data_IF_895446841766
#
_entry.id   IF_895446841766
#
_cell.length_a   1.000
_cell.length_b   1.000
_cell.length_c   1.000
_cell.angle_alpha   90.00
_cell.angle_beta   90.00
_cell.angle_gamma   90.00
#
_symmetry.space_group_name_H-M   'P 1'
#
loop_
_entity.id
_entity.type
_entity.pdbx_description
1 polymer ?
#
# COMPACT_ATOMS: atom_id res chain seq x y z
N UNK A 1 -14.42 -4.61 -15.49
CA UNK A 1 -14.13 -6.10 -15.23
C UNK A 1 -12.75 -6.36 -16.17
N UNK A 2 -12.79 -5.76 -17.48
CA UNK A 2 -10.93 -6.09 -17.91
C UNK A 2 -10.08 -6.30 -17.55
N UNK A 3 -9.69 -5.61 -16.41
CA UNK A 3 -8.46 -5.84 -15.82
C UNK A 3 -7.95 -6.95 -15.03
N UNK A 4 -9.51 -7.47 -14.49
CA UNK A 4 -9.32 -8.75 -13.62
C UNK A 4 -9.37 -9.89 -14.60
N UNK A 5 -10.12 -10.07 -15.60
CA UNK A 5 -10.45 -11.13 -16.22
C UNK A 5 -8.57 -10.66 -16.94
N UNK A 6 -8.08 -10.11 -17.52
CA UNK A 6 -6.79 -10.11 -18.10
C UNK A 6 -5.78 -10.60 -17.13
N UNK A 7 -5.93 -10.12 -16.04
CA UNK A 7 -5.03 -10.56 -14.66
C UNK A 7 -4.78 -12.11 -14.60
N UNK A 8 -6.76 -12.44 -14.70
CA UNK A 8 -6.70 -14.01 -14.15
C UNK A 8 -6.32 -14.97 -15.41
N UNK A 9 -6.38 -14.18 -16.56
CA UNK A 9 -5.75 -14.83 -17.77
C UNK A 9 -4.13 -14.99 -18.21
N UNK A 10 -3.13 -14.22 -17.26
CA UNK A 10 -2.43 -13.86 -16.96
C UNK A 10 -1.38 -14.83 -16.53
N UNK A 11 -2.30 -15.10 -14.67
CA UNK A 11 -2.06 -15.88 -13.80
C UNK A 11 -2.36 -17.28 -14.21
N UNK A 12 -3.27 -17.57 -15.14
CA UNK A 12 -4.29 -18.59 -15.13
C UNK A 12 -4.81 -19.20 -13.96
N UNK A 13 -5.41 -18.45 -13.65
CA UNK A 13 -6.68 -18.61 -12.61
C UNK A 13 -8.04 -18.60 -12.48
N UNK A 14 -8.91 -18.75 -11.99
CA UNK A 14 -10.23 -18.66 -12.03
C UNK A 14 -10.41 -17.68 -11.01
N UNK A 15 -9.73 -16.93 -10.18
CA UNK A 15 -10.39 -16.18 -9.07
C UNK A 15 -8.99 -16.04 -8.23
N UNK A 16 -8.61 -14.47 -7.70
CA UNK A 16 -7.56 -14.49 -6.73
C UNK A 16 -8.14 -14.40 -5.25
N UNK A 17 -7.64 -14.68 -4.53
CA UNK A 17 -7.82 -14.29 -3.06
C UNK A 17 -7.84 -12.62 -2.85
N UNK A 18 -7.22 -11.76 -2.90
CA UNK A 18 -7.36 -10.64 -2.79
C UNK A 18 -7.04 -9.86 -4.26
N UNK A 19 -7.65 -8.59 -4.20
CA UNK A 19 -7.96 -7.84 -5.50
C UNK A 19 -7.31 -6.54 -5.09
N UNK A 20 -6.36 -5.89 -5.63
CA UNK A 20 -6.13 -4.52 -4.44
C UNK A 20 -6.12 -3.17 -5.84
N UNK A 21 -6.71 -2.49 -5.52
CA UNK A 21 -7.00 -1.01 -6.15
C UNK A 21 -5.55 -0.49 -5.57
N UNK A 22 -4.79 0.12 -6.85
CA UNK A 22 -3.50 0.20 -6.78
C UNK A 22 -3.51 1.69 -5.94
N UNK A 23 -4.48 2.67 -6.03
CA UNK A 23 -4.15 4.03 -5.69
C UNK A 23 -5.92 4.87 -6.20
N UNK A 24 -6.36 5.88 -5.51
CA UNK A 24 -7.23 6.49 -5.76
C UNK A 24 -7.45 6.89 -7.10
N UNK A 25 -8.42 6.88 -7.64
CA UNK A 25 -8.30 7.65 -9.19
C UNK A 25 -9.40 8.69 -8.51
N UNK A 26 -8.91 10.03 -9.21
CA UNK A 26 -9.56 11.63 -9.02
C UNK A 26 -10.53 11.46 -9.82
N UNK A 27 -10.80 10.92 -11.08
CA UNK A 27 -11.37 11.10 -12.15
C UNK A 27 -13.09 10.31 -12.33
N UNK A 28 -12.50 9.07 -11.87
CA UNK A 28 -13.84 8.35 -11.66
C UNK A 28 -14.23 8.35 -9.60
N UNK A 29 -15.79 8.22 -9.78
CA UNK A 29 -16.69 8.67 -8.45
C UNK A 29 -16.28 7.38 -7.67
N UNK A 30 -16.04 7.60 -6.54
CA UNK A 30 -15.71 6.48 -5.30
C UNK A 30 -16.38 5.31 -5.45
N UNK A 31 -17.64 5.89 -5.36
CA UNK A 31 -18.94 4.69 -5.38
C UNK A 31 -19.17 3.93 -6.73
N UNK A 32 -18.74 4.46 -8.14
CA UNK A 32 -18.87 3.69 -9.23
C UNK A 32 -17.32 2.56 -8.80
N UNK A 33 -16.52 2.83 -8.20
CA UNK A 33 -15.41 1.86 -7.88
C UNK A 33 -15.61 0.70 -7.11
N UNK A 34 -16.69 1.07 -6.13
CA UNK A 34 -16.74 0.52 -5.06
C UNK A 34 -18.29 -0.53 -5.52
N UNK A 35 -18.75 -0.06 -6.48
CA UNK A 35 -19.78 -0.74 -6.85
C UNK A 35 -19.22 -2.22 -7.58
N UNK A 36 -18.53 -1.28 -8.67
CA UNK A 36 -17.32 -2.36 -9.87
C UNK A 36 -16.54 -3.61 -9.25
N UNK A 37 -16.06 -3.32 -7.67
CA UNK A 37 -15.21 -3.65 -7.10
C UNK A 37 -15.99 -5.05 -6.12
N UNK A 38 -17.14 -4.75 -5.61
CA UNK A 38 -18.05 -5.56 -5.35
C UNK A 38 -18.85 -6.56 -6.07
N UNK A 39 -18.99 -6.00 -7.44
CA UNK A 39 -19.56 -7.19 -8.72
C UNK A 39 -18.43 -8.22 -8.97
N UNK A 40 -17.01 -7.69 -8.93
CA UNK A 40 -15.86 -8.81 -9.12
C UNK A 40 -16.34 -9.68 -7.72
N UNK A 41 -15.99 -9.53 -6.66
CA UNK A 41 -16.29 -10.39 -5.50
C UNK A 41 -17.55 -10.80 -5.63
N UNK A 42 -18.73 -10.59 -6.12
CA UNK A 42 -19.99 -11.24 -6.11
C UNK A 42 -20.33 -12.25 -7.12
N UNK A 43 -19.27 -12.01 -8.59
CA UNK A 43 -19.36 -12.68 -9.32
C UNK A 43 -17.94 -14.27 -9.27
N UNK A 44 -17.17 -13.62 -7.67
CA UNK A 44 -16.36 -14.94 -7.21
C UNK A 44 -15.09 -14.79 -8.23
N UNK A 45 -14.66 -13.66 -8.72
CA UNK A 45 -13.01 -12.96 -9.58
C UNK A 45 -12.19 -13.17 -8.76
N UNK A 46 -12.75 -12.27 -7.48
CA UNK A 46 -11.53 -12.27 -6.31
C UNK A 46 -12.65 -12.64 -4.98
N UNK A 47 -11.73 -13.16 -4.13
CA UNK A 47 -12.71 -13.70 -2.78
C UNK A 47 -12.72 -12.20 -1.89
N UNK A 48 -11.64 -11.10 -1.82
CA UNK A 48 -12.13 -10.13 -1.19
C UNK A 48 -11.43 -9.07 -1.75
N UNK A 49 -11.15 -8.09 -1.48
CA UNK A 49 -10.84 -6.37 -2.24
C UNK A 49 -10.22 -5.90 -0.85
N UNK A 50 -8.76 -5.19 -1.52
CA UNK A 50 -7.93 -4.31 -0.59
C UNK A 50 -7.79 -3.16 -1.06
N UNK A 51 -7.10 -2.44 -0.79
CA UNK A 51 -7.16 -1.17 -1.43
C UNK A 51 -4.90 -0.21 -1.04
N UNK A 52 -4.93 0.67 -1.40
CA UNK A 52 -3.51 1.10 -1.57
C UNK A 52 -3.37 2.69 -2.00
N UNK A 53 -2.45 3.48 -1.79
CA UNK A 53 -2.26 4.14 -1.43
C UNK A 53 -3.40 5.73 -2.02
N UNK A 54 -3.97 6.40 -1.02
CA UNK A 54 -4.96 7.59 -0.72
C UNK A 54 -4.54 7.87 0.44
N UNK A 55 -5.43 8.92 0.75
CA UNK A 55 -5.25 9.60 2.43
C UNK A 55 -6.24 8.69 2.64
N UNK A 56 -6.55 8.92 4.12
CA UNK A 56 -6.87 8.23 5.08
C UNK A 56 -8.23 8.71 5.41
N UNK A 57 -8.87 9.88 5.24
CA UNK A 57 -10.27 10.93 4.75
C UNK A 57 -10.81 9.83 3.67
N UNK A 58 -10.53 10.07 2.52
CA UNK A 58 -10.39 9.06 1.27
C UNK A 58 -10.81 7.30 1.98
N UNK A 59 -10.21 7.03 2.38
CA UNK A 59 -10.15 5.49 2.77
C UNK A 59 -11.47 5.37 3.27
N UNK A 60 -11.24 6.12 4.63
CA UNK A 60 -12.73 6.62 5.52
C UNK A 60 -14.07 6.86 5.19
N UNK A 61 -13.70 7.58 4.18
CA UNK A 61 -15.13 7.97 3.00
C UNK A 61 -15.41 6.54 2.52
N UNK A 62 -14.82 5.72 1.87
CA UNK A 62 -14.92 4.51 1.13
C UNK A 62 -15.39 3.32 1.91
N UNK A 63 -15.13 2.68 2.79
CA UNK A 63 -15.42 1.73 4.28
C UNK A 63 -16.99 2.54 4.81
N UNK A 64 -17.11 3.58 4.46
CA UNK A 64 -18.44 3.69 5.12
C UNK A 64 -19.64 3.63 3.66
N UNK A 65 -19.06 4.28 2.84
CA UNK A 65 -20.03 3.67 1.54
C UNK A 65 -20.23 2.12 1.40
N UNK A 66 -19.35 1.66 1.85
CA UNK A 66 -19.59 -0.09 1.73
C UNK A 66 -20.55 0.08 2.68
N UNK A 67 -20.19 0.25 3.77
CA UNK A 67 -20.97 0.21 4.64
C UNK A 67 -22.57 0.37 4.29
N UNK A 68 -22.92 1.68 4.06
CA UNK A 68 -24.07 2.24 3.54
C UNK A 68 -24.84 0.84 2.57
N UNK A 69 -24.10 0.85 1.81
CA UNK A 69 -24.16 0.04 0.61
C UNK A 69 -24.48 -1.43 0.77
N UNK A 70 -24.52 -2.26 1.38
CA UNK A 70 -23.88 -3.55 1.92
C UNK A 70 -22.69 -4.40 0.87
N UNK A 71 -21.89 -3.41 0.47
CA UNK A 71 -20.95 -3.50 -0.61
C UNK A 71 -19.62 -4.41 0.02
N UNK A 72 -19.15 -5.43 -0.50
CA UNK A 72 -17.77 -5.76 -0.27
C UNK A 72 -17.40 -4.30 0.44
N UNK A 73 -16.31 -5.37 1.54
CA UNK A 73 -15.51 -3.99 2.50
C UNK A 73 -14.02 -4.40 1.86
N UNK A 74 -13.84 -3.37 2.18
CA UNK A 74 -11.89 -3.56 1.87
C UNK A 74 -11.24 -4.18 3.37
N UNK A 75 -10.65 -5.36 3.34
CA UNK A 75 -10.18 -6.08 4.22
C UNK A 75 -8.74 -5.88 4.39
N UNK A 76 -8.02 -5.00 3.86
CA UNK A 76 -7.11 -4.97 4.00
C UNK A 76 -6.30 -3.28 3.32
N UNK A 77 -5.44 -2.95 3.44
CA UNK A 77 -4.22 -1.57 3.27
C UNK A 77 -2.72 -1.74 2.78
N UNK A 78 -2.48 -1.59 1.46
CA UNK A 78 -1.21 -1.39 0.92
C UNK A 78 -0.26 -0.23 1.12
N UNK A 79 -0.08 -0.11 2.44
CA UNK A 79 0.84 1.37 2.83
C UNK A 79 2.26 0.99 2.45
N UNK A 80 2.73 2.58 2.30
CA UNK A 80 3.84 2.99 2.38
C UNK A 80 4.90 2.87 3.73
N UNK A 81 5.59 1.95 4.29
CA UNK A 81 5.89 2.05 5.43
C UNK A 81 7.54 1.39 5.86
N UNK A 82 8.16 2.17 6.58
CA UNK A 82 9.44 1.82 6.71
C UNK A 82 10.02 3.02 8.46
N UNK A 83 11.12 2.48 8.14
CA UNK A 83 12.12 3.08 9.69
C UNK A 83 12.63 5.12 9.01
N UNK A 84 12.23 5.00 7.91
CA UNK A 84 12.20 6.71 7.40
C UNK A 84 11.46 7.12 6.51
N UNK A 85 10.04 6.34 6.44
CA UNK A 85 8.49 6.77 6.09
C UNK A 85 7.58 6.32 7.03
N UNK A 86 6.89 7.03 7.52
CA UNK A 86 5.97 6.98 9.24
C UNK A 86 5.00 7.71 8.87
N UNK A 87 4.84 8.32 7.62
CA UNK A 87 3.19 9.13 7.75
C UNK A 87 1.83 8.41 8.39
N UNK A 88 2.48 7.41 8.02
CA UNK A 88 0.85 6.35 7.98
C UNK A 88 0.72 6.01 9.19
N UNK A 89 1.51 6.42 10.33
CA UNK A 89 1.27 5.94 11.72
C UNK A 89 0.43 7.41 12.00
N UNK A 90 0.22 8.37 11.40
CA UNK A 90 -0.39 9.83 11.94
C UNK A 90 -2.27 9.65 12.44
N UNK A 91 -2.53 9.07 11.08
CA UNK A 91 -4.35 8.97 10.34
C UNK A 91 -3.97 7.64 9.66
N UNK A 92 -3.70 6.80 8.57
CA UNK A 92 -3.97 5.48 8.48
C UNK A 92 -4.20 4.38 9.00
N UNK A 93 -2.64 3.75 9.69
CA UNK A 93 -2.58 2.71 10.55
C UNK A 93 -3.30 2.91 11.89
N UNK A 94 -4.23 3.83 12.81
CA UNK A 94 -5.24 4.06 13.39
C UNK A 94 -6.52 3.56 12.88
N UNK A 95 -6.60 4.08 11.59
CA UNK A 95 -7.91 4.15 10.79
C UNK A 95 -8.15 2.28 10.57
N UNK A 96 -7.08 1.43 10.09
CA UNK A 96 -7.03 0.28 9.44
C UNK A 96 -7.22 -0.58 10.74
N UNK A 97 -6.59 -0.14 12.11
CA UNK A 97 -6.75 -1.03 13.58
C UNK A 97 -8.24 -0.88 14.34
N UNK A 98 -8.61 0.63 14.33
CA UNK A 98 -9.88 0.89 14.11
C UNK A 98 -11.09 0.10 13.60
N UNK A 99 -10.63 0.12 12.42
CA UNK A 99 -12.08 -0.47 10.80
C UNK A 99 -11.92 -2.18 10.81
N UNK A 100 -10.78 -2.78 11.80
CA UNK A 100 -10.35 -4.17 11.38
C UNK A 100 -9.95 -4.25 10.23
N UNK A 101 -9.05 -3.66 9.19
CA UNK A 101 -8.53 -3.75 8.00
C UNK A 101 -7.08 -4.13 8.02
N UNK A 102 -6.64 -5.33 7.94
CA UNK A 102 -5.34 -5.78 7.60
C UNK A 102 -3.99 -4.94 7.00
N UNK A 103 -2.91 -4.24 7.04
CA UNK A 103 -2.07 -3.72 6.83
C UNK A 103 -0.87 -4.42 5.76
N UNK A 104 -0.39 -4.35 4.79
CA UNK A 104 0.00 -5.08 4.50
C UNK A 104 1.31 -4.00 3.70
N UNK A 105 2.28 -3.66 4.35
CA UNK A 105 3.32 -2.16 4.11
C UNK A 105 4.31 -3.18 2.96
N UNK A 106 5.20 -2.02 2.09
CA UNK A 106 5.58 -2.29 0.96
C UNK A 106 6.50 -1.20 1.11
N UNK A 107 7.91 -1.79 0.42
CA UNK A 107 9.57 -1.06 0.41
C UNK A 107 9.75 -1.06 1.74
N UNK A 108 9.39 -2.09 3.16
CA UNK A 108 9.95 -2.41 4.34
C UNK A 108 11.70 -1.40 4.83
N UNK A 109 12.40 -1.63 3.30
CA UNK A 109 13.31 -1.40 3.50
C UNK A 109 13.97 -0.55 2.95
N UNK A 110 13.08 0.43 2.96
CA UNK A 110 12.82 1.65 1.76
C UNK A 110 14.21 1.38 0.53
N UNK A 111 13.47 0.78 -0.15
CA UNK A 111 13.81 0.36 -1.59
C UNK A 111 15.21 -0.33 -1.78
N UNK A 112 16.30 -0.23 -0.48
CA UNK A 112 17.10 -1.27 -0.03
C UNK A 112 18.33 -0.18 0.39
N UNK A 113 17.96 0.73 0.91
CA UNK A 113 18.61 2.28 1.40
C UNK A 113 18.74 2.21 2.98
N UNK A 114 18.28 0.95 3.67
CA UNK A 114 18.10 0.60 5.18
C UNK A 114 18.75 -0.66 5.41
N UNK A 115 19.91 -1.39 4.19
CA UNK A 115 20.28 -2.84 3.83
C UNK A 115 21.93 -2.31 4.25
N UNK A 116 22.52 -0.74 4.33
CA UNK A 116 23.84 -0.39 3.88
C UNK A 116 24.05 0.76 5.02
N UNK A 117 25.51 1.44 5.14
CA UNK A 117 25.85 2.64 5.78
C UNK A 117 24.65 3.89 4.51
N UNK A 118 24.74 4.83 5.62
CA UNK A 118 24.36 5.70 4.34
C UNK A 118 25.15 6.34 3.77
N UNK A 119 24.59 6.95 2.49
CA UNK A 119 25.46 7.43 1.38
C UNK A 119 25.99 6.36 0.36
N UNK A 120 25.88 5.02 0.94
CA UNK A 120 26.37 4.02 -0.03
C UNK A 120 25.63 3.78 -1.11
N UNK A 121 26.20 3.87 -2.97
CA UNK A 121 25.74 3.32 -3.84
C UNK A 121 25.56 2.60 -4.15
N UNK A 122 24.50 2.12 -4.98
CA UNK A 122 24.48 0.41 -6.20
C UNK A 122 23.82 0.93 -7.02
N UNK A 123 24.17 -0.35 -8.31
CA UNK A 123 23.45 0.38 -9.31
C UNK A 123 21.89 0.17 -9.45
N UNK A 124 21.48 -0.38 -8.62
CA UNK A 124 20.07 -0.51 -7.89
C UNK A 124 19.33 1.00 -7.54
N UNK A 125 20.08 1.53 -6.78
CA UNK A 125 19.67 3.15 -6.16
C UNK A 125 19.81 4.28 -7.35
N UNK A 126 20.99 3.85 -8.32
CA UNK A 126 21.05 5.09 -9.75
C UNK A 126 19.81 4.88 -10.33
N UNK A 127 19.54 3.81 -10.65
CA UNK A 127 18.23 3.15 -11.77
C UNK A 127 16.87 3.55 -11.46
N UNK A 128 16.81 3.62 -9.98
CA UNK A 128 15.42 3.42 -9.43
C UNK A 128 14.90 5.19 -8.62
N UNK A 129 14.34 5.60 -10.46
CA UNK A 129 14.08 6.66 -10.68
C UNK A 129 12.55 6.76 -9.40
N UNK A 130 12.56 6.00 -9.24
CA UNK A 130 10.49 6.27 -8.11
C UNK A 130 11.46 6.34 -6.74
N UNK A 131 12.51 4.78 -6.67
CA UNK A 131 13.34 5.66 -5.57
C UNK A 131 13.77 6.74 -5.18
N UNK A 132 14.33 7.63 -5.85
CA UNK A 132 15.17 8.86 -5.75
C UNK A 132 13.78 9.76 -5.20
N UNK A 133 12.46 9.94 -5.73
CA UNK A 133 11.28 10.74 -5.19
C UNK A 133 11.01 10.38 -3.97
N UNK A 134 10.91 9.60 -3.48
CA UNK A 134 10.56 8.77 -2.09
C UNK A 134 11.03 9.60 -0.90
N UNK A 135 12.57 9.78 -0.85
CA UNK A 135 13.09 9.85 0.56
C UNK A 135 14.03 11.15 -0.18
N UNK A 136 14.13 11.99 -0.66
CA UNK A 136 15.04 13.64 -0.79
C UNK A 136 14.45 14.45 -0.03
N UNK A 137 12.97 14.96 1.12
CA UNK A 137 12.88 15.49 1.52
C UNK A 137 13.79 15.75 3.07
N UNK A 138 14.09 14.59 3.52
CA UNK A 138 14.56 14.52 5.24
C UNK A 138 15.92 13.79 5.21
N UNK A 139 17.30 13.94 4.02
CA UNK A 139 17.98 13.30 4.13
C UNK A 139 19.19 13.25 5.00
N UNK A 140 18.90 14.28 6.05
CA UNK A 140 19.76 14.02 7.72
C UNK A 140 19.01 13.55 8.35
N UNK A 141 17.97 13.32 8.26
CA UNK A 141 16.97 12.43 9.43
C UNK A 141 17.06 11.35 9.08
N UNK A 142 17.06 11.04 7.83
CA UNK A 142 17.29 9.57 7.21
C UNK A 142 18.25 9.01 7.86
N UNK A 143 19.54 9.97 7.66
CA UNK A 143 20.74 9.08 8.04
C UNK A 143 20.90 8.67 9.10
N UNK A 144 20.29 9.71 10.33
CA UNK A 144 20.35 9.15 11.47
C UNK A 144 19.52 7.91 11.75
N UNK A 145 18.96 7.47 11.52
CA UNK A 145 17.96 6.90 11.91
C UNK A 145 18.62 5.43 11.47
N UNK A 146 19.43 5.45 9.99
CA UNK A 146 20.05 4.39 9.41
C UNK A 146 21.31 4.15 10.53
N UNK A 147 21.83 5.12 10.56
CA UNK A 147 23.04 5.07 11.48
C UNK A 147 22.93 4.03 12.87
N UNK A 148 21.68 4.62 13.38
CA UNK A 148 20.78 3.56 14.87
C UNK A 148 20.53 2.60 14.04
N UNK A 149 20.35 2.02 13.57
CA UNK A 149 19.30 0.92 12.88
C UNK A 149 21.43 0.09 12.27
N UNK A 150 22.11 0.56 12.27
CA UNK A 150 23.37 -0.06 11.97
C UNK A 150 23.76 -0.69 13.53
N UNK A 151 23.34 0.18 14.71
CA UNK A 151 23.50 -0.09 16.26
C UNK A 151 23.01 -1.00 16.90
N UNK A 152 21.63 -1.47 16.08
CA UNK A 152 20.61 -2.53 16.49
C UNK A 152 21.34 -3.94 15.44
N UNK A 153 21.67 -3.57 14.27
CA UNK A 153 21.67 -4.48 13.55
C UNK A 153 22.69 -5.65 13.88
N UNK A 154 24.15 -4.97 14.71
CA UNK A 154 24.89 -6.05 15.50
C UNK A 154 24.87 -7.25 16.59
N UNK A 155 23.30 -6.58 17.11
CA UNK A 155 23.20 -7.64 18.17
C UNK A 155 21.35 -8.64 17.65
N UNK A 156 21.87 -8.41 16.12
CA UNK A 156 20.94 -9.91 15.43
C UNK A 156 21.66 -10.78 14.74
#
# INVERSE_FOLDING_TARGET
>A
MRSIDDSLRRLGMDYVDILQIHRWDYNTPIEETLEALNDVVKVGKARYIGASSMHASQFAQALELQKQHGWAQFVSMQDHYNLIYREEEREMLPLCYQEGVAVIPWSPLARGRLTRPWGETTARLVSDEVGKNLYQESDENDAQIAERLTGVSVYL
#
